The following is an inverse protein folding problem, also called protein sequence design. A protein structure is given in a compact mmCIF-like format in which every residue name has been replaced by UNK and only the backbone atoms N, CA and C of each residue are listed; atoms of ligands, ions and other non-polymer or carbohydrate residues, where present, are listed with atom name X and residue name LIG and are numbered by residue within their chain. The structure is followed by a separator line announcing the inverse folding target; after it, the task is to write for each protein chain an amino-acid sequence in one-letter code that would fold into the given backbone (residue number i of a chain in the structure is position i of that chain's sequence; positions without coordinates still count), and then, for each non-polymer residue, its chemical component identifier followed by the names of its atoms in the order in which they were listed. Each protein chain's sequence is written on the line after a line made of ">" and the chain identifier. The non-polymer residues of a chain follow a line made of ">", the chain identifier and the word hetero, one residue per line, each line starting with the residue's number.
data_IF_906096634029
#
_entry.id   IF_906096634029
#
_cell.length_a   1.000
_cell.length_b   1.000
_cell.length_c   1.000
_cell.angle_alpha   90.00
_cell.angle_beta   90.00
_cell.angle_gamma   90.00
#
_symmetry.space_group_name_H-M   'P 1'
#
loop_
_entity.id
_entity.type
_entity.pdbx_description
1 polymer ?
#
# COMPACT_ATOMS: atom_id res chain seq x y z
N UNK A 1 -62.45 10.28 -14.10
CA UNK A 1 -61.44 10.38 -14.62
C UNK A 1 -60.28 10.35 -12.95
N UNK A 2 -60.01 9.16 -12.81
CA UNK A 2 -59.08 8.81 -11.82
C UNK A 2 -57.85 8.98 -11.74
N UNK A 3 -56.94 9.89 -11.05
CA UNK A 3 -55.86 10.46 -11.21
C UNK A 3 -55.07 9.25 -10.68
N UNK A 4 -54.31 8.43 -11.52
CA UNK A 4 -53.03 7.70 -10.99
C UNK A 4 -51.96 8.18 -10.02
N UNK A 5 -52.16 7.91 -8.48
CA UNK A 5 -50.80 8.40 -8.14
C UNK A 5 -49.58 7.67 -8.67
N UNK A 6 -48.49 8.59 -8.78
CA UNK A 6 -46.84 8.04 -8.91
C UNK A 6 -46.54 7.96 -7.91
N UNK A 7 -45.90 6.56 -7.34
CA UNK A 7 -45.50 6.40 -5.89
C UNK A 7 -44.19 6.82 -6.27
N UNK A 8 -43.49 7.77 -4.92
CA UNK A 8 -42.57 7.82 -5.11
C UNK A 8 -41.61 6.94 -4.52
N UNK A 9 -40.33 6.07 -5.16
CA UNK A 9 -39.54 5.49 -5.22
C UNK A 9 -38.87 5.83 -3.45
N UNK A 10 -39.46 4.58 -2.61
CA UNK A 10 -38.82 4.87 -0.81
C UNK A 10 -37.07 4.51 -1.32
N UNK A 11 -36.26 5.78 -1.30
CA UNK A 11 -34.82 5.24 -1.64
C UNK A 11 -34.41 5.64 -0.09
N UNK A 12 -34.27 4.17 0.11
CA UNK A 12 -33.09 4.14 1.13
C UNK A 12 -31.85 4.99 0.60
N UNK A 13 -31.38 6.01 1.66
CA UNK A 13 -30.09 6.95 1.69
C UNK A 13 -28.72 5.96 1.69
N UNK A 14 -28.36 5.61 1.05
CA UNK A 14 -26.98 4.97 0.17
C UNK A 14 -26.44 5.56 1.33
N UNK A 15 -25.76 4.98 2.42
CA UNK A 15 -24.27 5.65 2.95
C UNK A 15 -23.32 5.94 2.68
N UNK A 16 -23.10 7.09 2.84
CA UNK A 16 -21.87 7.44 2.39
C UNK A 16 -20.67 6.67 2.67
N UNK A 17 -19.82 6.32 1.80
CA UNK A 17 -18.70 5.19 2.23
C UNK A 17 -17.30 6.41 2.16
N UNK A 18 -15.93 5.82 3.02
CA UNK A 18 -14.93 5.82 2.59
C UNK A 18 -14.06 4.75 1.67
N UNK A 19 -13.35 5.39 0.71
CA UNK A 19 -13.12 4.09 -0.33
C UNK A 19 -11.64 4.12 -0.37
N UNK A 20 -10.77 3.17 -0.50
CA UNK A 20 -9.49 3.37 -0.41
C UNK A 20 -9.16 2.54 -1.74
N UNK A 21 -8.42 2.78 -3.00
CA UNK A 21 -8.48 2.45 -3.94
C UNK A 21 -6.65 1.92 -4.16
N UNK A 22 -6.29 0.77 -4.01
CA UNK A 22 -4.58 0.56 -4.20
C UNK A 22 -4.39 0.60 -5.60
N UNK A 23 -3.40 0.82 -6.24
CA UNK A 23 -3.08 0.71 -7.45
C UNK A 23 -1.32 1.40 -7.50
N UNK A 24 -0.33 0.10 -8.17
CA UNK A 24 0.69 0.65 -7.85
C UNK A 24 1.38 1.94 -9.07
N UNK A 25 0.71 1.58 -10.16
CA UNK A 25 0.95 3.29 -11.23
C UNK A 25 0.08 3.72 -11.29
N UNK A 26 0.01 4.73 -11.14
CA UNK A 26 -1.01 5.47 -12.29
C UNK A 26 -0.96 6.52 -13.35
N UNK A 27 0.22 5.75 -14.34
CA UNK A 27 0.60 5.81 -15.88
C UNK A 27 -0.78 5.99 -16.71
N UNK A 28 -0.11 5.94 -18.11
CA UNK A 28 -1.41 5.84 -19.07
C UNK A 28 -1.21 4.50 -19.79
N UNK A 29 -2.53 3.79 -19.21
CA UNK A 29 -2.28 2.77 -19.80
C UNK A 29 -4.40 1.67 -19.31
N UNK A 30 -4.58 0.73 -20.02
CA UNK A 30 -5.89 -0.32 -19.95
C UNK A 30 -6.60 -0.09 -18.29
N UNK A 31 -5.03 -0.63 -17.72
CA UNK A 31 -5.44 -0.84 -15.97
C UNK A 31 -6.27 0.20 -15.17
N UNK A 32 -5.08 1.35 -15.26
CA UNK A 32 -5.06 2.77 -14.76
C UNK A 32 -6.31 3.30 -15.24
N UNK A 33 -6.78 3.19 -16.48
CA UNK A 33 -8.30 3.73 -16.70
C UNK A 33 -9.25 3.07 -16.07
N UNK A 34 -9.43 2.10 -16.22
CA UNK A 34 -10.48 1.23 -15.27
C UNK A 34 -10.32 1.55 -13.86
N UNK A 35 -8.95 1.87 -13.55
CA UNK A 35 -9.03 2.05 -11.81
C UNK A 35 -9.93 3.56 -12.05
N UNK A 36 -9.36 4.41 -12.33
CA UNK A 36 -10.13 6.03 -12.35
C UNK A 36 -10.80 6.24 -12.75
N UNK A 37 -11.77 5.37 -14.05
CA UNK A 37 -13.50 5.27 -14.10
C UNK A 37 -14.35 5.03 -12.91
N UNK A 38 -13.76 4.04 -11.89
CA UNK A 38 -14.52 3.68 -11.15
C UNK A 38 -13.97 4.17 -10.01
N UNK A 39 -12.94 5.01 -9.61
CA UNK A 39 -13.06 5.92 -8.76
C UNK A 39 -13.88 7.14 -8.81
N UNK A 40 -13.91 7.66 -10.20
CA UNK A 40 -14.69 8.60 -10.86
C UNK A 40 -16.26 8.41 -10.42
N UNK A 41 -16.44 7.14 -10.63
CA UNK A 41 -18.13 6.64 -10.90
C UNK A 41 -18.15 6.60 -8.92
N UNK A 42 -17.17 6.32 -8.06
CA UNK A 42 -17.76 5.95 -6.85
C UNK A 42 -17.57 7.97 -5.93
N UNK A 43 -16.89 8.26 -6.55
CA UNK A 43 -16.69 9.63 -6.05
C UNK A 43 -18.39 10.37 -6.38
N UNK A 44 -18.97 10.21 -7.98
CA UNK A 44 -19.87 10.80 -8.31
C UNK A 44 -21.07 10.61 -7.60
N UNK A 45 -21.27 9.29 -7.21
CA UNK A 45 -22.48 8.03 -5.92
C UNK A 45 -22.47 8.91 -4.82
N UNK A 46 -21.17 10.19 -4.54
CA UNK A 46 -21.16 10.53 -3.27
C UNK A 46 -20.36 9.99 -1.99
N UNK A 47 -19.58 9.25 -2.69
CA UNK A 47 -18.39 8.66 -1.66
C UNK A 47 -17.04 9.08 -1.68
N UNK A 48 -17.04 9.10 -0.50
CA UNK A 48 -15.48 9.73 -0.09
C UNK A 48 -14.21 8.96 -0.73
N UNK A 49 -13.34 8.90 -1.53
CA UNK A 49 -12.66 8.32 -2.64
C UNK A 49 -10.99 8.67 -2.68
N UNK A 50 -10.03 7.98 -2.44
CA UNK A 50 -8.63 7.94 -1.59
C UNK A 50 -7.84 6.75 -2.62
N UNK A 51 -6.75 7.46 -3.67
CA UNK A 51 -6.07 6.56 -4.53
C UNK A 51 -4.99 6.83 -3.82
N UNK A 52 -4.28 5.41 -4.09
CA UNK A 52 -2.99 4.90 -2.68
C UNK A 52 -1.64 4.48 -4.69
N UNK A 53 -1.23 5.19 -4.74
CA UNK A 53 0.00 4.87 -5.56
C UNK A 53 1.23 4.75 -5.60
N UNK A 54 2.36 3.96 -6.02
CA UNK A 54 3.76 4.28 -5.76
C UNK A 54 4.43 5.12 -6.99
N UNK A 55 4.00 5.46 -8.00
CA UNK A 55 3.84 5.89 -9.09
C UNK A 55 2.79 6.66 -9.63
N UNK A 56 3.22 8.09 -9.63
CA UNK A 56 1.75 9.07 -10.17
C UNK A 56 3.05 10.16 -11.17
N UNK A 57 3.19 10.24 -12.47
CA UNK A 57 4.12 11.47 -13.33
C UNK A 57 2.64 12.05 -13.34
N UNK A 58 2.73 13.26 -13.43
CA UNK A 58 1.57 14.98 -13.61
C UNK A 58 2.12 15.12 -15.11
N UNK A 59 2.69 14.62 -15.57
CA UNK A 59 3.02 14.87 -17.23
C UNK A 59 2.70 13.59 -18.14
N UNK A 60 2.23 12.27 -17.36
CA UNK A 60 1.92 11.01 -18.29
C UNK A 60 0.89 10.55 -17.04
N UNK A 61 -0.38 10.71 -16.82
CA UNK A 61 -1.04 10.48 -16.19
C UNK A 61 -2.61 10.66 -16.63
N UNK A 62 -3.84 10.66 -16.25
CA UNK A 62 -5.40 10.56 -16.74
C UNK A 62 -5.51 12.31 -15.80
N UNK A 63 -6.32 13.36 -16.68
CA UNK A 63 -6.53 14.56 -16.03
C UNK A 63 -7.14 14.33 -14.48
N UNK A 64 -8.25 13.04 -14.37
CA UNK A 64 -8.82 12.83 -13.44
C UNK A 64 -7.59 12.59 -12.18
N UNK A 65 -6.93 12.32 -12.43
CA UNK A 65 -5.68 11.81 -11.34
C UNK A 65 -4.78 13.15 -10.62
N UNK A 66 -5.08 13.95 -11.33
CA UNK A 66 -4.62 15.65 -10.88
C UNK A 66 -5.96 16.19 -10.40
N UNK A 67 -6.76 16.62 -10.77
CA UNK A 67 -7.60 17.80 -10.32
C UNK A 67 -9.18 16.93 -10.55
N UNK A 68 -9.35 16.01 -10.57
CA UNK A 68 -10.59 15.30 -10.48
C UNK A 68 -11.49 14.99 -8.98
N UNK A 69 -12.31 14.27 -8.92
CA UNK A 69 -12.91 14.37 -7.30
C UNK A 69 -12.41 13.39 -6.80
N UNK A 70 -11.42 13.01 -6.46
CA UNK A 70 -10.50 12.11 -5.61
C UNK A 70 -9.03 12.30 -5.36
N UNK A 71 -8.80 11.99 -4.28
CA UNK A 71 -7.26 12.55 -3.92
C UNK A 71 -6.29 11.42 -4.17
N UNK A 72 -5.27 11.58 -4.82
CA UNK A 72 -4.22 10.72 -4.87
C UNK A 72 -2.91 10.91 -4.25
N UNK A 73 -2.72 10.07 -3.64
CA UNK A 73 -1.48 10.23 -2.41
C UNK A 73 -0.56 9.06 -2.62
N UNK A 74 0.60 9.19 -2.77
CA UNK A 74 1.74 8.47 -2.68
C UNK A 74 1.92 7.52 -1.60
N UNK A 75 2.25 6.62 -2.12
CA UNK A 75 2.07 5.24 -1.01
C UNK A 75 3.44 4.32 -1.86
N UNK A 76 4.04 4.38 -0.66
CA UNK A 76 5.56 3.35 -0.98
C UNK A 76 5.09 1.66 -0.61
N UNK A 77 5.17 0.74 -1.60
CA UNK A 77 4.76 -0.89 -1.59
C UNK A 77 5.70 -1.30 -0.49
N UNK A 78 7.03 -0.54 0.01
CA UNK A 78 8.17 -1.65 0.84
C UNK A 78 8.89 -2.67 -0.36
N UNK A 79 8.71 -2.48 -1.42
CA UNK A 79 9.46 -3.84 -2.07
C UNK A 79 10.94 -3.40 -2.08
N UNK A 80 11.40 -2.63 -2.29
CA UNK A 80 12.70 -1.64 -2.31
C UNK A 80 13.56 -2.16 -0.79
N UNK A 81 12.90 -1.84 0.14
CA UNK A 81 13.14 -2.49 1.33
C UNK A 81 13.54 -4.02 0.93
N UNK A 82 12.54 -4.88 0.99
CA UNK A 82 12.23 -6.06 0.76
C UNK A 82 13.58 -6.61 -0.29
N UNK A 83 14.10 -6.17 -1.05
CA UNK A 83 14.84 -6.29 -2.29
C UNK A 83 16.43 -6.24 -1.14
N UNK A 84 16.36 -5.03 -0.89
CA UNK A 84 17.94 -5.12 0.04
C UNK A 84 18.33 -5.77 1.31
N UNK A 85 17.09 -6.57 1.64
CA UNK A 85 16.83 -7.26 3.21
C UNK A 85 17.20 -8.81 2.09
N UNK A 86 16.80 -9.04 1.22
CA UNK A 86 16.69 -10.08 0.41
C UNK A 86 18.51 -10.54 -0.09
N UNK A 87 18.96 -9.31 -0.06
CA UNK A 87 20.62 -9.22 -0.54
C UNK A 87 21.49 -8.86 0.77
N UNK A 88 21.00 -9.12 1.71
CA UNK A 88 21.73 -9.44 3.23
C UNK A 88 22.40 -7.77 3.02
N UNK A 89 21.32 -7.20 3.16
CA UNK A 89 21.75 -5.26 3.63
C UNK A 89 20.50 -4.99 4.84
N UNK A 90 21.06 -4.53 5.85
CA UNK A 90 20.33 -3.72 6.41
C UNK A 90 19.73 -2.63 5.46
N UNK A 91 18.49 -1.76 5.81
CA UNK A 91 17.63 -0.62 5.22
C UNK A 91 17.85 0.17 5.77
N UNK A 92 17.99 1.45 5.70
CA UNK A 92 17.98 2.61 5.84
C UNK A 92 16.68 3.68 5.44
N UNK A 93 15.63 3.76 5.53
CA UNK A 93 14.15 4.13 5.24
C UNK A 93 13.26 5.10 6.09
N UNK A 94 12.64 5.50 5.42
CA UNK A 94 11.28 7.09 6.12
C UNK A 94 11.24 6.11 6.90
N UNK A 95 10.35 6.42 8.41
CA UNK A 95 9.20 6.06 9.30
C UNK A 95 8.22 6.82 8.62
N UNK A 96 7.66 5.70 7.31
CA UNK A 96 6.45 6.09 6.80
C UNK A 96 6.19 5.47 5.57
N UNK A 97 4.76 4.61 5.52
CA UNK A 97 4.58 3.92 4.17
C UNK A 97 5.31 2.88 4.78
N UNK A 98 5.06 2.14 3.53
CA UNK A 98 5.57 0.94 3.13
C UNK A 98 6.58 0.20 3.81
N UNK A 99 8.31 0.98 4.56
CA UNK A 99 9.06 0.71 5.04
C UNK A 99 8.35 0.23 6.33
N UNK A 100 7.90 1.04 6.88
CA UNK A 100 7.20 0.70 8.14
C UNK A 100 6.76 -0.98 8.35
N UNK A 101 5.98 -1.00 7.49
CA UNK A 101 5.20 -2.48 7.36
C UNK A 101 6.54 -3.59 7.47
N UNK A 102 7.70 -3.28 6.61
CA UNK A 102 8.90 -4.06 6.20
C UNK A 102 10.10 -4.30 7.16
N UNK A 103 10.33 -3.19 7.46
CA UNK A 103 11.73 -2.85 8.45
C UNK A 103 11.53 -2.99 9.39
N UNK A 104 12.18 -3.70 10.62
CA UNK A 104 12.03 -3.72 12.18
C UNK A 104 13.41 -2.81 12.51
N UNK A 105 12.88 -1.94 12.80
CA UNK A 105 13.91 -1.02 13.76
C UNK A 105 15.31 -1.31 14.45
N UNK A 106 16.06 -0.67 14.30
CA UNK A 106 17.25 -1.95 15.10
C UNK A 106 17.86 -2.99 15.02
N UNK A 107 17.15 -3.63 14.07
CA UNK A 107 17.02 -5.12 13.94
C UNK A 107 17.44 -5.71 12.54
N UNK A 108 16.64 -5.07 11.63
CA UNK A 108 16.88 -5.68 10.37
C UNK A 108 17.48 -4.03 9.47
N UNK A 109 17.59 -2.51 10.31
CA UNK A 109 17.35 -1.44 9.57
C UNK A 109 17.44 -0.59 10.70
N UNK A 110 17.14 0.72 10.16
CA UNK A 110 16.58 1.88 11.13
C UNK A 110 15.66 2.47 9.78
N UNK A 111 14.38 3.18 10.85
CA UNK A 111 13.65 3.85 10.09
C UNK A 111 13.82 5.04 10.75
N UNK A 112 13.86 5.98 10.12
CA UNK A 112 14.01 7.63 10.32
C UNK A 112 13.28 8.63 9.91
N UNK A 113 13.25 9.59 10.60
CA UNK A 113 12.44 10.76 10.29
C UNK A 113 13.00 11.01 8.99
N UNK A 114 11.71 11.60 8.16
CA UNK A 114 12.34 12.31 6.97
C UNK A 114 13.62 13.70 6.94
N UNK A 115 14.33 13.67 7.51
CA UNK A 115 15.63 14.72 7.94
C UNK A 115 16.86 14.41 7.90
N UNK A 116 17.88 14.95 7.25
CA UNK A 116 19.21 14.42 6.93
C UNK A 116 19.71 13.89 8.30
N UNK A 117 19.68 14.84 9.40
CA UNK A 117 20.12 14.57 10.43
C UNK A 117 19.95 12.93 10.90
N UNK A 118 18.63 12.94 10.87
CA UNK A 118 18.57 11.22 11.44
C UNK A 118 18.93 10.19 10.20
N UNK A 119 18.65 10.48 8.99
CA UNK A 119 19.46 9.46 8.21
C UNK A 119 21.22 9.47 8.14
N UNK A 120 21.34 10.30 8.44
CA UNK A 120 23.29 10.66 8.88
C UNK A 120 23.85 9.64 9.85
N UNK A 121 23.00 9.91 11.14
CA UNK A 121 23.43 9.36 12.31
C UNK A 121 23.33 7.71 12.14
N UNK A 122 22.15 7.45 11.23
CA UNK A 122 22.38 5.94 11.12
C UNK A 122 22.89 4.97 10.19
N UNK A 123 23.16 6.13 9.04
CA UNK A 123 24.49 5.74 8.28
C UNK A 123 25.74 5.57 9.23
N UNK A 124 26.16 6.50 9.84
CA UNK A 124 27.31 7.05 10.44
C UNK A 124 27.75 5.61 11.55
N UNK A 125 26.17 5.10 12.50
CA UNK A 125 26.57 3.97 13.28
C UNK A 125 26.37 2.90 12.42
N UNK A 126 26.15 2.64 11.41
CA UNK A 126 26.72 1.88 10.32
C UNK A 126 28.30 1.11 9.49
N UNK A 127 28.16 2.23 9.65
CA UNK A 127 29.75 3.19 8.98
C UNK A 127 31.18 2.55 9.80
N UNK A 128 30.81 2.95 11.24
CA UNK A 128 31.54 2.89 12.08
C UNK A 128 31.71 1.48 12.73
N UNK A 129 30.35 1.06 12.55
CA UNK A 129 30.28 -0.93 12.88
C UNK A 129 30.22 -1.94 12.51
N UNK A 130 31.03 -2.28 11.56
CA UNK A 130 30.90 -3.06 10.72
C UNK A 130 29.87 -4.40 10.72
N UNK A 131 30.73 -4.98 12.25
CA UNK A 131 29.92 -6.03 12.53
C UNK A 131 28.34 -6.04 13.43
N UNK A 132 28.15 -4.86 13.32
CA UNK A 132 26.57 -4.03 13.39
C UNK A 132 25.99 -4.66 12.15
N UNK A 133 26.48 -3.83 10.89
CA UNK A 133 26.20 -3.99 9.77
C UNK A 133 25.85 -5.46 8.92
N UNK A 134 26.65 -6.52 8.82
CA UNK A 134 26.72 -7.81 8.65
C UNK A 134 25.61 -8.44 9.49
N UNK A 135 25.26 -8.34 10.82
CA UNK A 135 24.35 -8.74 11.95
C UNK A 135 22.94 -8.36 11.21
N UNK A 136 22.87 -6.79 11.42
CA UNK A 136 21.27 -7.02 10.48
C UNK A 136 21.10 -7.02 9.59
N UNK A 137 22.34 -7.19 8.53
CA UNK A 137 22.14 -7.01 7.06
C UNK A 137 21.65 -8.71 7.18
N UNK A 138 22.11 -9.94 8.25
CA UNK A 138 21.87 -11.15 8.50
C UNK A 138 20.07 -11.31 9.05
N UNK A 139 19.87 -10.60 9.68
CA UNK A 139 18.34 -10.47 10.23
C UNK A 139 18.06 -10.07 9.27
N UNK A 140 17.92 -9.11 8.45
CA UNK A 140 16.82 -8.64 7.37
C UNK A 140 16.59 -9.39 6.56
N UNK A 141 18.12 -10.63 5.84
CA UNK A 141 17.76 -11.63 5.25
C UNK A 141 16.82 -12.44 6.11
N UNK A 142 16.78 -13.37 7.31
CA UNK A 142 15.90 -14.22 7.73
C UNK A 142 14.50 -13.90 8.12
N UNK A 143 14.31 -12.47 8.10
CA UNK A 143 13.55 -11.88 8.41
C UNK A 143 12.20 -11.66 6.77
N UNK A 144 13.03 -11.21 5.59
CA UNK A 144 12.07 -11.34 4.80
C UNK A 144 11.95 -13.17 3.94
N UNK A 145 12.55 -13.78 3.99
CA UNK A 145 12.50 -15.08 4.07
C UNK A 145 11.24 -15.98 4.98
N UNK A 146 11.42 -15.20 6.06
CA UNK A 146 10.33 -15.80 6.98
C UNK A 146 8.82 -15.75 6.46
N UNK A 147 8.95 -14.00 6.72
CA UNK A 147 7.63 -13.64 6.26
C UNK A 147 7.05 -12.74 5.02
N UNK A 148 8.19 -12.71 3.94
CA UNK A 148 7.46 -12.41 2.49
C UNK A 148 7.94 -12.90 1.59
N UNK A 149 8.66 -14.60 1.76
CA UNK A 149 8.75 -15.24 0.99
C UNK A 149 7.26 -16.57 -0.14
N UNK A 150 7.46 -16.48 -1.03
CA UNK A 150 6.40 -17.24 -2.10
C UNK A 150 5.98 -18.06 -0.96
N UNK A 151 6.87 -18.73 -0.61
CA UNK A 151 6.20 -19.92 0.37
C UNK A 151 5.66 -19.20 1.61
N UNK A 152 5.61 -18.63 2.08
CA UNK A 152 4.87 -17.88 3.26
C UNK A 152 4.13 -17.30 3.18
N UNK A 153 3.81 -16.75 1.75
CA UNK A 153 2.97 -16.31 0.75
C UNK A 153 1.56 -17.44 0.54
N UNK A 154 2.11 -18.41 0.17
CA UNK A 154 1.50 -19.98 -0.38
C UNK A 154 0.75 -20.42 0.71
N UNK A 155 1.57 -20.63 1.92
CA UNK A 155 1.28 -21.02 2.84
C UNK A 155 0.05 -20.15 3.93
N UNK A 156 0.21 -19.17 3.66
CA UNK A 156 -0.96 -18.15 4.34
C UNK A 156 -1.93 -18.03 3.50
N UNK A 157 -1.85 -17.88 2.23
CA UNK A 157 -3.17 -17.70 1.81
C UNK A 157 -3.93 -18.89 1.73
N UNK A 158 -3.55 -20.57 1.78
CA UNK A 158 -3.91 -22.01 1.52
C UNK A 158 -4.96 -21.93 2.65
N UNK A 159 -4.34 -21.48 3.96
CA UNK A 159 -4.69 -21.46 5.28
C UNK A 159 -6.10 -20.49 5.30
N UNK A 160 -5.90 -19.07 4.76
CA UNK A 160 -7.06 -18.48 4.41
C UNK A 160 -8.58 -19.04 3.71
N UNK A 161 -7.90 -19.37 2.78
CA UNK A 161 -8.84 -20.37 1.98
C UNK A 161 -9.86 -21.59 2.33
N UNK A 162 -8.91 -22.56 3.38
CA UNK A 162 -9.45 -23.38 4.25
C UNK A 162 -10.07 -23.41 5.40
N UNK A 163 -10.12 -21.79 5.87
CA UNK A 163 -10.78 -21.27 6.76
C UNK A 163 -12.03 -20.71 6.50
N UNK A 164 -11.95 -20.33 4.96
CA UNK A 164 -13.16 -19.85 4.20
C UNK A 164 -13.95 -20.63 4.00
N UNK A 165 -13.82 -21.86 3.70
CA UNK A 165 -14.48 -22.82 3.29
C UNK A 165 -15.20 -23.71 4.87
N UNK A 166 -14.40 -23.86 5.77
CA UNK A 166 -14.98 -24.58 7.08
C UNK A 166 -16.41 -23.59 7.56
N UNK A 167 -15.83 -22.24 7.46
CA UNK A 167 -17.05 -21.47 7.95
C UNK A 167 -18.53 -21.15 7.08
N UNK A 168 -18.46 -22.05 5.99
CA UNK A 168 -19.97 -22.19 4.95
C UNK A 168 -20.06 -23.38 5.27
N UNK A 169 -19.76 -24.46 5.94
CA UNK A 169 -20.30 -25.81 6.01
C UNK A 169 -20.80 -26.05 7.59
N UNK A 170 -20.29 -24.91 8.13
CA UNK A 170 -21.26 -24.90 9.77
C UNK A 170 -22.52 -23.45 9.83
#
# INVERSE_FOLDING_TARGET
>A
MAAVAAGEPSGTRMKRLEVAVIHPDLGIGGAERLIVDAACQLAAHGHDVHIFTSHHDKNRCFEETVSGPFQVKDEHFGIVPLEAMAAYKPVIACNSGGPVETVINEETGFLCDPSAPEFSKAMLKLVNDHDLAVKMGKQARDHVVQKFSTKTFGDLLNSYVLNVYHQRIE
#
